data_IF_685772719799
#
_entry.id   IF_685772719799
#
_cell.length_a   1.000
_cell.length_b   1.000
_cell.length_c   1.000
_cell.angle_alpha   90.00
_cell.angle_beta   90.00
_cell.angle_gamma   90.00
#
_symmetry.space_group_name_H-M   'P 1'
#
loop_
_entity.id
_entity.type
_entity.pdbx_description
1 polymer ?
#
# COMPACT_ATOMS: atom_id res chain seq x y z
N UNK A 1 -0.82 35.44 49.92
CA UNK A 1 -0.07 34.83 48.85
C UNK A 1 -0.37 33.57 48.30
N UNK A 2 -1.40 33.68 47.23
CA UNK A 2 -1.71 32.44 46.00
C UNK A 2 -2.02 33.05 45.10
N UNK A 3 -0.84 33.36 44.60
CA UNK A 3 -0.58 33.68 43.23
C UNK A 3 0.77 32.50 42.53
N UNK A 4 0.88 31.52 42.73
CA UNK A 4 2.56 30.91 42.26
C UNK A 4 1.65 29.23 42.15
N UNK A 5 0.87 28.98 42.70
CA UNK A 5 0.45 27.27 42.25
C UNK A 5 -0.34 27.53 40.58
N UNK A 6 -0.77 28.27 40.53
CA UNK A 6 -2.07 28.16 39.17
C UNK A 6 -0.92 28.99 37.67
N UNK A 7 -0.01 28.87 37.68
CA UNK A 7 1.22 29.55 37.13
C UNK A 7 1.41 27.91 36.44
N UNK A 8 2.32 27.67 37.52
CA UNK A 8 3.33 26.23 37.51
C UNK A 8 2.00 24.92 36.77
N UNK A 9 0.74 24.65 37.14
CA UNK A 9 -0.26 24.04 36.36
C UNK A 9 0.06 24.27 34.75
N UNK A 10 -0.53 25.76 34.60
CA UNK A 10 -0.63 26.04 33.19
C UNK A 10 0.43 26.05 32.29
N UNK A 11 1.86 26.26 32.92
CA UNK A 11 2.78 25.94 32.07
C UNK A 11 3.12 24.58 31.79
N UNK A 12 2.73 23.88 32.62
CA UNK A 12 2.55 22.27 32.65
C UNK A 12 2.01 21.76 31.66
N UNK A 13 0.42 22.23 31.75
CA UNK A 13 -0.34 22.05 30.57
C UNK A 13 0.03 22.38 29.14
N UNK A 14 0.67 23.46 29.37
CA UNK A 14 1.31 24.40 27.92
C UNK A 14 2.03 23.87 27.25
N UNK A 15 3.32 22.93 27.93
CA UNK A 15 4.41 22.10 27.61
C UNK A 15 3.61 20.73 26.98
N UNK A 16 2.92 20.27 28.18
CA UNK A 16 1.92 19.13 27.38
C UNK A 16 1.14 19.02 25.99
N UNK A 17 0.64 19.94 25.49
CA UNK A 17 0.69 20.20 24.41
C UNK A 17 1.06 20.43 23.46
N UNK A 18 2.65 21.26 24.24
CA UNK A 18 3.38 21.62 22.68
C UNK A 18 4.33 20.09 22.35
N UNK A 19 4.66 19.49 23.65
CA UNK A 19 5.24 17.73 23.09
C UNK A 19 4.08 17.23 22.24
N UNK A 20 3.17 16.93 22.54
CA UNK A 20 1.76 16.51 22.01
C UNK A 20 1.68 16.68 20.99
N UNK A 21 1.43 17.93 20.29
CA UNK A 21 1.50 18.80 19.07
C UNK A 21 2.69 18.59 17.99
N UNK A 22 4.13 18.82 18.62
CA UNK A 22 5.49 18.20 17.75
C UNK A 22 5.12 16.64 17.52
N UNK A 23 4.98 15.88 18.29
CA UNK A 23 5.00 14.31 18.21
C UNK A 23 4.07 14.18 17.03
N UNK A 24 2.89 14.39 17.51
CA UNK A 24 1.52 14.12 16.09
C UNK A 24 2.37 15.03 14.80
N UNK A 25 2.65 15.78 14.78
CA UNK A 25 3.61 16.81 13.84
C UNK A 25 4.52 15.50 12.97
N UNK A 26 5.49 15.20 13.97
CA UNK A 26 6.52 14.24 13.64
C UNK A 26 5.98 13.05 12.73
N UNK A 27 4.98 12.01 13.12
CA UNK A 27 4.84 10.86 12.81
C UNK A 27 3.64 11.33 11.43
N UNK A 28 2.86 12.51 11.48
CA UNK A 28 2.66 12.48 10.05
C UNK A 28 3.62 13.02 8.69
N UNK A 29 4.40 13.58 9.07
CA UNK A 29 5.88 13.50 8.03
C UNK A 29 6.49 12.07 7.26
N UNK A 30 6.31 11.51 8.23
CA UNK A 30 6.40 9.60 7.64
C UNK A 30 6.04 8.93 6.72
N UNK A 31 4.53 9.38 6.56
CA UNK A 31 4.46 8.85 5.39
C UNK A 31 4.90 8.78 4.29
N UNK A 32 4.43 7.58 3.74
CA UNK A 32 5.19 7.32 1.91
C UNK A 32 4.59 8.21 0.89
N UNK A 33 5.68 8.92 0.10
CA UNK A 33 5.04 10.19 -0.26
C UNK A 33 4.06 10.27 -1.74
N UNK A 34 2.98 10.69 -1.43
CA UNK A 34 1.94 10.69 -1.95
C UNK A 34 1.63 11.14 -3.16
N UNK A 35 3.11 12.04 -3.77
CA UNK A 35 3.71 12.67 -4.95
C UNK A 35 3.92 12.32 -5.74
N UNK A 36 4.52 10.71 -5.38
CA UNK A 36 4.80 9.93 -6.28
C UNK A 36 3.83 9.61 -7.38
N UNK A 37 2.66 9.28 -7.04
CA UNK A 37 1.63 8.66 -7.38
C UNK A 37 0.70 9.65 -8.38
N UNK A 38 1.17 10.79 -8.64
CA UNK A 38 0.02 12.07 -8.96
C UNK A 38 1.05 12.60 -10.01
N UNK A 39 2.66 12.27 -9.76
CA UNK A 39 3.75 13.08 -11.07
C UNK A 39 3.87 12.08 -11.68
N UNK A 40 3.71 10.52 -11.43
CA UNK A 40 3.76 9.50 -12.77
C UNK A 40 2.49 9.62 -13.94
N UNK A 41 1.26 10.11 -13.13
CA UNK A 41 0.49 10.58 -14.18
C UNK A 41 0.46 11.94 -14.66
N UNK A 42 1.21 13.27 -14.22
CA UNK A 42 1.30 14.22 -14.91
C UNK A 42 2.66 13.92 -15.69
N UNK A 43 3.08 13.44 -15.81
CA UNK A 43 4.66 12.67 -16.66
C UNK A 43 3.87 12.56 -17.79
N UNK A 44 2.65 11.88 -18.06
CA UNK A 44 2.34 11.13 -18.80
C UNK A 44 2.70 9.62 -19.20
N UNK A 45 3.32 9.04 -18.02
CA UNK A 45 3.78 7.74 -17.91
C UNK A 45 2.64 6.69 -17.84
N UNK A 46 2.07 6.36 -18.78
CA UNK A 46 1.02 4.76 -19.00
C UNK A 46 1.22 4.53 -17.78
N UNK A 47 0.37 4.04 -16.52
CA UNK A 47 0.71 3.43 -15.54
C UNK A 47 0.97 2.00 -15.56
N UNK A 48 0.86 1.61 -16.41
CA UNK A 48 1.56 0.10 -16.98
C UNK A 48 3.07 -0.01 -17.18
N UNK A 49 3.79 1.40 -17.98
CA UNK A 49 4.93 1.28 -17.83
C UNK A 49 6.02 0.80 -16.47
N UNK A 50 5.66 1.43 -15.54
CA UNK A 50 6.39 0.84 -13.91
C UNK A 50 6.21 -0.56 -13.70
N UNK A 51 5.19 -0.99 -13.82
CA UNK A 51 4.71 -2.52 -13.55
C UNK A 51 5.50 -3.54 -14.76
N UNK A 52 5.82 -3.01 -15.33
CA UNK A 52 5.89 -3.70 -16.60
C UNK A 52 7.42 -3.73 -16.67
N UNK A 53 8.83 -2.53 -16.26
CA UNK A 53 9.88 -2.48 -15.85
C UNK A 53 9.42 -3.78 -14.55
N UNK A 54 8.92 -3.29 -13.82
CA UNK A 54 9.24 -4.18 -12.37
C UNK A 54 9.17 -5.85 -12.60
N UNK A 55 8.12 -6.44 -13.69
CA UNK A 55 8.01 -7.57 -13.83
C UNK A 55 9.28 -7.81 -14.79
N UNK A 56 9.61 -7.34 -15.36
CA UNK A 56 10.72 -7.89 -16.14
C UNK A 56 12.12 -7.74 -15.44
N UNK A 57 12.49 -7.36 -13.89
CA UNK A 57 13.44 -7.98 -13.42
C UNK A 57 13.38 -8.83 -12.14
N UNK A 58 11.78 -8.93 -11.59
CA UNK A 58 10.88 -9.41 -10.72
C UNK A 58 11.64 -11.36 -10.81
N UNK A 59 11.58 -12.05 -9.75
CA UNK A 59 12.24 -13.26 -9.96
C UNK A 59 10.65 -14.12 -8.82
N UNK A 60 10.49 -14.82 -9.90
CA UNK A 60 9.26 -15.80 -9.40
C UNK A 60 9.24 -16.77 -8.37
N UNK A 61 9.00 -16.16 -7.54
CA UNK A 61 9.18 -17.09 -5.65
C UNK A 61 8.19 -18.56 -5.76
N UNK A 62 7.24 -18.47 -6.71
CA UNK A 62 5.89 -18.87 -6.54
C UNK A 62 5.31 -18.93 -5.30
N UNK A 63 5.55 -17.59 -4.81
CA UNK A 63 4.45 -17.45 -2.80
C UNK A 63 3.05 -16.77 -3.89
N UNK A 64 2.22 -17.58 -3.40
CA UNK A 64 0.79 -17.10 -3.58
C UNK A 64 0.27 -15.54 -2.94
N UNK A 65 0.08 -14.53 -3.89
CA UNK A 65 0.05 -13.61 -2.82
C UNK A 65 -1.65 -12.70 -3.38
N UNK A 66 -2.50 -11.89 -2.74
CA UNK A 66 -3.60 -11.45 -3.29
C UNK A 66 -2.93 -9.90 -3.40
N UNK A 67 -3.89 -9.17 -4.07
CA UNK A 67 -3.76 -8.01 -4.53
C UNK A 67 -5.13 -7.04 -4.33
N UNK A 68 -5.35 -6.16 -4.00
CA UNK A 68 -6.69 -5.81 -3.72
C UNK A 68 -6.38 -4.49 -4.96
N UNK A 69 -7.25 -4.16 -5.75
CA UNK A 69 -7.76 -2.77 -6.51
C UNK A 69 -8.15 -1.63 -6.13
N UNK A 70 -8.28 -0.47 -6.75
CA UNK A 70 -9.03 0.46 -5.97
C UNK A 70 -9.95 0.91 -6.07
N UNK A 71 -10.90 0.20 -6.74
CA UNK A 71 -12.43 -0.31 -6.37
C UNK A 71 -12.62 -1.35 -5.19
N UNK A 72 -11.62 -1.67 -4.72
CA UNK A 72 -11.87 -3.01 -3.60
C UNK A 72 -11.72 -4.19 -3.81
N UNK A 73 -11.98 -4.67 -5.09
CA UNK A 73 -11.66 -5.66 -5.92
C UNK A 73 -10.61 -6.80 -5.47
N UNK A 74 -10.83 -8.07 -4.88
CA UNK A 74 -9.58 -8.54 -3.95
C UNK A 74 -9.18 -9.57 -5.35
N UNK A 75 -8.03 -9.80 -5.79
CA UNK A 75 -7.45 -10.85 -6.76
C UNK A 75 -6.41 -11.79 -6.47
N UNK A 76 -6.02 -13.02 -6.40
CA UNK A 76 -5.51 -13.87 -6.21
C UNK A 76 -4.14 -13.84 -7.54
N UNK A 77 -2.98 -14.07 -7.31
CA UNK A 77 -2.05 -14.37 -7.83
C UNK A 77 -1.00 -15.64 -7.38
N UNK A 78 -0.15 -16.12 -8.36
CA UNK A 78 0.54 -16.81 -7.90
C UNK A 78 2.00 -16.24 -7.06
N UNK A 79 1.99 -15.49 -7.47
CA UNK A 79 3.35 -14.54 -6.99
C UNK A 79 3.44 -12.97 -7.22
N UNK A 80 4.10 -12.40 -6.62
CA UNK A 80 4.52 -10.63 -6.83
C UNK A 80 4.47 -10.47 -8.04
N UNK A 81 5.31 -11.26 -9.16
CA UNK A 81 5.84 -11.05 -10.67
C UNK A 81 4.55 -11.06 -11.49
N UNK A 82 3.63 -11.89 -11.66
CA UNK A 82 2.52 -12.43 -11.90
C UNK A 82 1.61 -10.80 -11.68
N UNK A 83 1.55 -10.48 -10.52
CA UNK A 83 0.72 -8.97 -10.16
C UNK A 83 1.43 -8.40 -11.01
N UNK A 84 2.54 -7.79 -10.87
CA UNK A 84 2.79 -6.70 -11.99
C UNK A 84 2.63 -6.82 -13.51
N UNK A 85 2.90 -8.28 -13.97
CA UNK A 85 2.96 -8.45 -14.87
C UNK A 85 1.38 -8.44 -15.54
N UNK A 86 0.52 -9.02 -15.08
CA UNK A 86 -1.02 -8.50 -15.09
C UNK A 86 -1.13 -7.00 -15.19
N UNK A 87 -0.73 -6.26 -13.79
CA UNK A 87 -0.71 -4.29 -14.21
C UNK A 87 -0.11 -3.89 -15.14
N UNK A 88 0.54 -4.17 -16.08
CA UNK A 88 1.31 -4.35 -16.88
C UNK A 88 0.11 -4.00 -18.23
N UNK A 89 0.28 -5.81 -18.43
CA UNK A 89 -0.73 -6.13 -19.49
C UNK A 89 -2.20 -5.57 -19.54
N UNK A 90 -3.02 -5.19 -18.29
CA UNK A 90 -4.10 -5.19 -18.32
C UNK A 90 -4.82 -3.23 -17.90
N UNK A 91 -3.31 -2.84 -18.06
CA UNK A 91 -2.95 -1.38 -17.37
C UNK A 91 -3.83 -1.31 -16.07
N UNK A 92 -3.53 -2.22 -14.94
CA UNK A 92 -4.63 -2.19 -13.70
C UNK A 92 -3.13 -2.05 -12.49
N UNK A 93 -3.31 -1.84 -11.26
CA UNK A 93 -2.98 -0.81 -10.18
C UNK A 93 -3.60 -1.69 -9.05
N UNK A 94 -3.02 -3.24 -8.65
CA UNK A 94 -3.35 -4.28 -8.04
C UNK A 94 -2.00 -3.89 -6.73
N UNK A 95 -2.60 -3.47 -5.84
CA UNK A 95 -1.23 -3.10 -4.88
C UNK A 95 -1.55 -4.50 -3.31
N UNK A 96 -0.40 -5.08 -3.18
CA UNK A 96 -0.67 -6.17 -2.38
C UNK A 96 -1.29 -6.32 -0.86
N UNK A 97 -2.29 -7.63 -0.68
CA UNK A 97 -2.81 -7.15 0.51
C UNK A 97 -2.71 -8.55 1.08
N UNK A 98 -3.16 -8.44 2.15
CA UNK A 98 -3.47 -9.66 2.78
C UNK A 98 -4.73 -11.11 2.71
N UNK A 99 -4.59 -12.27 2.07
CA UNK A 99 -5.25 -12.53 1.38
C UNK A 99 -6.17 -12.62 2.46
N UNK A 100 -7.79 -12.85 1.99
CA UNK A 100 -8.62 -13.31 3.33
C UNK A 100 -8.29 -14.38 3.32
N UNK A 101 -9.18 -14.84 4.58
CA UNK A 101 -9.25 -15.95 4.88
C UNK A 101 -10.58 -16.76 4.25
N UNK A 102 -11.39 -16.92 3.62
CA UNK A 102 -12.22 -17.15 2.96
C UNK A 102 -11.71 -16.96 1.57
N UNK A 103 -10.99 -18.00 0.78
CA UNK A 103 -10.82 -17.66 -0.30
C UNK A 103 -11.52 -18.32 -1.49
N UNK A 104 -12.72 -18.17 -1.72
CA UNK A 104 -13.74 -18.66 -2.24
C UNK A 104 -14.48 -16.90 -3.17
N UNK A 105 -14.13 -16.32 -2.04
CA UNK A 105 -14.32 -14.76 -2.49
C UNK A 105 -13.33 -14.42 -3.51
N UNK A 106 -12.25 -15.05 -3.71
CA UNK A 106 -10.88 -14.61 -4.56
C UNK A 106 -11.64 -15.34 -5.82
N UNK A 107 -11.49 -13.43 -6.96
CA UNK A 107 -11.31 -14.21 -8.31
C UNK A 107 -9.94 -13.95 -8.85
N UNK A 108 -9.46 -15.28 -8.92
CA UNK A 108 -8.35 -15.76 -9.43
C UNK A 108 -8.00 -15.47 -10.71
N UNK A 109 -6.59 -14.57 -11.00
CA UNK A 109 -6.29 -14.09 -12.17
C UNK A 109 -5.98 -15.15 -13.26
N UNK A 110 -6.82 -15.41 -14.09
CA UNK A 110 -6.50 -16.71 -15.10
C UNK A 110 -6.10 -15.97 -15.84
N UNK A 111 -4.36 -16.37 -15.87
CA UNK A 111 -3.24 -16.30 -16.86
C UNK A 111 -3.53 -17.68 -17.75
N UNK A 112 -3.13 -18.33 -19.31
CA UNK A 112 -3.02 -19.18 -19.32
C UNK A 112 -1.68 -20.65 -19.11
N UNK A 113 -1.49 -20.02 -17.52
CA UNK A 113 -0.35 -20.27 -17.34
C UNK A 113 -0.92 -21.26 -16.01
N UNK A 114 -0.23 -22.63 -15.86
CA UNK A 114 -1.01 -23.59 -14.85
C UNK A 114 -1.32 -22.83 -13.55
N UNK A 115 -2.64 -22.62 -13.28
CA UNK A 115 -3.25 -22.23 -11.76
C UNK A 115 -2.21 -23.16 -10.83
N UNK A 116 -1.81 -22.74 -10.06
CA UNK A 116 -1.03 -23.94 -8.92
C UNK A 116 -2.14 -24.18 -8.08
N UNK A 117 -3.90 -23.74 -7.95
CA UNK A 117 -4.81 -24.66 -7.43
C UNK A 117 -5.17 -25.67 -8.31
N UNK A 118 -4.71 -25.95 -9.53
CA UNK A 118 -5.36 -27.10 -10.09
C UNK A 118 -4.44 -28.62 -10.32
N UNK A 119 -3.29 -28.10 -9.32
CA UNK A 119 -2.45 -29.32 -8.94
C UNK A 119 -2.84 -30.04 -8.00
N UNK A 120 -4.18 -30.82 -7.99
CA UNK A 120 -4.38 -31.54 -6.72
C UNK A 120 -3.80 -33.02 -7.56
#
# INVERSE_FOLDING_TARGET
MIGSLDNDVLVNNGIVIIVTSVLVALVSSHGPPRDRDNEDINMGRKMGAKWCSMAKVCNHDRVPICGISHAGDVMGFRDLCDMFDYNCIRRRNYKQTACPEDKSILTVSRRPTNSFYDDK
#
